data_IF_119410232525
#
_entry.id   IF_119410232525
#
_cell.length_a   1.000
_cell.length_b   1.000
_cell.length_c   1.000
_cell.angle_alpha   90.00
_cell.angle_beta   90.00
_cell.angle_gamma   90.00
#
_symmetry.space_group_name_H-M   'P 1'
#
loop_
_entity.id
_entity.type
_entity.pdbx_description
1 polymer ?
#
# COMPACT_ATOMS: atom_id res chain seq x y z
N UNK A 1 -1.40 -13.69 13.32
CA UNK A 1 -1.42 -13.46 11.85
C UNK A 1 -2.94 -13.67 11.23
N UNK A 2 -3.47 -12.67 10.14
CA UNK A 2 -4.92 -13.06 9.85
C UNK A 2 -4.59 -13.08 8.32
N UNK A 3 -5.38 -13.68 7.60
CA UNK A 3 -5.61 -13.44 5.88
C UNK A 3 -6.95 -12.36 5.39
N UNK A 4 -6.45 -10.98 4.32
CA UNK A 4 -7.29 -10.76 3.95
C UNK A 4 -7.03 -10.54 2.23
N UNK A 5 -8.13 -10.45 1.74
CA UNK A 5 -7.89 -10.17 0.11
C UNK A 5 -7.97 -8.59 -0.57
N UNK A 6 -7.55 -8.51 -1.31
CA UNK A 6 -6.94 -7.14 -2.11
C UNK A 6 -8.33 -6.69 -2.54
N UNK A 7 -8.75 -5.76 -2.68
CA UNK A 7 -10.09 -5.28 -3.75
C UNK A 7 -10.06 -5.64 -4.91
N UNK A 8 -8.49 -5.54 -5.17
CA UNK A 8 -7.93 -5.46 -6.74
C UNK A 8 -7.92 -6.98 -7.71
N UNK A 9 -8.86 -7.96 -6.61
CA UNK A 9 -9.41 -9.15 -7.43
C UNK A 9 -9.98 -9.09 -8.14
N UNK A 10 -11.35 -7.75 -7.67
CA UNK A 10 -12.19 -7.94 -8.99
C UNK A 10 -11.96 -6.31 -9.57
N UNK A 11 -10.83 -5.52 -10.36
CA UNK A 11 -11.01 -4.33 -10.79
C UNK A 11 -12.12 -3.67 -11.35
N UNK A 12 -12.36 -4.65 -12.06
CA UNK A 12 -13.67 -4.42 -13.34
C UNK A 12 -15.08 -3.71 -12.66
N UNK A 13 -15.35 -4.27 -11.01
CA UNK A 13 -16.47 -4.18 -10.79
C UNK A 13 -16.52 -2.91 -9.76
N UNK A 14 -17.56 -1.81 -9.20
CA UNK A 14 -17.87 -1.05 -8.58
C UNK A 14 -16.96 -1.53 -7.27
N UNK A 15 -16.59 -0.55 -6.20
CA UNK A 15 -16.44 -0.93 -5.08
C UNK A 15 -17.08 -2.05 -4.05
N UNK A 16 -18.21 -1.42 -4.09
CA UNK A 16 -19.86 -2.15 -3.26
C UNK A 16 -20.14 -3.57 -3.96
N UNK A 17 -19.54 -3.27 -5.20
CA UNK A 17 -20.26 -4.98 -5.54
C UNK A 17 -18.75 -5.90 -5.66
N UNK A 18 -17.56 -5.29 -5.73
CA UNK A 18 -16.11 -6.15 -5.17
C UNK A 18 -16.41 -6.58 -4.04
N UNK A 19 -17.06 -5.72 -2.72
CA UNK A 19 -17.04 -6.14 -1.35
C UNK A 19 -17.89 -6.83 -1.32
N UNK A 20 -19.23 -7.07 -2.00
CA UNK A 20 -20.60 -7.90 -2.05
C UNK A 20 -19.55 -9.25 -2.30
N UNK A 21 -18.84 -9.47 -3.48
CA UNK A 21 -18.19 -10.48 -3.68
C UNK A 21 -17.15 -11.16 -2.99
N UNK A 22 -16.51 -10.35 -2.38
CA UNK A 22 -15.78 -10.97 -1.35
C UNK A 22 -16.03 -11.47 -0.18
N UNK A 23 -17.21 -10.55 0.85
CA UNK A 23 -18.13 -11.35 1.48
C UNK A 23 -19.04 -12.40 1.25
N UNK A 24 -19.35 -12.49 -0.38
CA UNK A 24 -19.77 -14.43 -0.61
C UNK A 24 -18.56 -15.16 -0.26
N UNK A 25 -17.32 -15.01 -0.87
CA UNK A 25 -16.18 -15.81 -0.35
C UNK A 25 -15.55 -16.28 0.64
N UNK A 26 -16.25 -15.59 1.86
CA UNK A 26 -16.10 -15.85 2.98
C UNK A 26 -15.12 -14.86 3.85
N UNK A 27 -14.56 -14.04 3.36
CA UNK A 27 -13.36 -12.96 3.51
C UNK A 27 -13.84 -12.36 4.75
N UNK A 28 -13.58 -12.13 5.28
CA UNK A 28 -13.74 -10.80 6.90
C UNK A 28 -12.61 -9.45 6.75
N UNK A 29 -11.56 -9.95 6.64
CA UNK A 29 -10.71 -8.68 6.15
C UNK A 29 -10.34 -8.69 4.80
N UNK A 30 -10.04 -7.15 4.68
CA UNK A 30 -9.48 -6.51 3.18
C UNK A 30 -8.65 -5.36 2.84
N UNK A 31 -7.81 -5.91 2.35
CA UNK A 31 -6.81 -4.52 1.42
C UNK A 31 -7.84 -3.42 0.46
N UNK A 32 -8.06 -2.28 1.33
CA UNK A 32 -8.32 -1.09 -0.03
C UNK A 32 -7.65 -0.76 -1.20
N UNK A 33 -8.01 -0.92 -2.49
CA UNK A 33 -7.31 -0.40 -3.63
C UNK A 33 -7.52 1.10 -4.19
N UNK A 34 -6.75 1.98 -3.59
CA UNK A 34 -6.59 3.68 -3.70
C UNK A 34 -5.95 3.80 -4.83
N UNK A 35 -5.72 3.95 -5.79
CA UNK A 35 -5.01 3.98 -6.87
C UNK A 35 -5.54 4.92 -8.05
N UNK A 36 -5.06 5.96 -8.79
CA UNK A 36 -5.12 6.87 -9.46
C UNK A 36 -5.68 6.40 -10.45
N UNK A 37 -5.18 5.55 -10.97
CA UNK A 37 -5.75 4.63 -12.81
C UNK A 37 -6.29 3.56 -12.16
N UNK A 38 -7.28 2.61 -12.69
CA UNK A 38 -8.11 1.34 -12.23
C UNK A 38 -7.98 0.94 -10.46
N UNK A 39 -8.11 1.74 -10.06
CA UNK A 39 -8.33 1.32 -8.83
C UNK A 39 -9.65 1.99 -8.21
N UNK A 40 -10.36 1.23 -6.88
CA UNK A 40 -11.92 1.18 -6.80
C UNK A 40 -11.98 2.64 -5.82
N UNK A 41 -11.16 3.48 -5.42
CA UNK A 41 -10.96 3.83 -5.19
C UNK A 41 -9.47 5.37 -5.22
N UNK A 42 -9.98 6.78 -6.32
CA UNK A 42 -9.05 7.55 -6.68
C UNK A 42 -8.44 8.07 -5.79
N UNK A 43 -7.29 8.49 -5.30
CA UNK A 43 -6.54 9.44 -4.28
C UNK A 43 -7.06 10.54 -4.64
N UNK A 44 -7.37 11.40 -5.78
CA UNK A 44 -8.01 12.47 -6.10
C UNK A 44 -9.17 12.77 -5.39
N UNK A 45 -10.26 11.67 -5.67
CA UNK A 45 -11.28 11.60 -5.27
C UNK A 45 -11.48 11.75 -3.55
N UNK A 46 -11.13 11.06 -3.34
CA UNK A 46 -10.43 10.99 -1.32
C UNK A 46 -10.18 12.79 -1.01
N UNK A 47 -9.40 13.21 -1.54
CA UNK A 47 -9.17 14.64 -1.52
C UNK A 47 -9.59 15.15 -1.75
N UNK A 48 -10.40 15.45 -2.31
CA UNK A 48 -11.73 16.08 -2.50
C UNK A 48 -12.97 16.23 -2.15
N UNK A 49 -13.58 14.94 -1.73
CA UNK A 49 -14.30 14.69 -0.76
C UNK A 49 -13.93 13.38 0.21
N UNK A 50 -13.70 13.87 1.60
CA UNK A 50 -13.88 13.03 2.49
C UNK A 50 -14.61 12.32 3.12
N UNK A 51 -15.86 12.68 3.15
CA UNK A 51 -16.49 12.49 3.81
C UNK A 51 -17.39 11.41 2.54
N UNK A 52 -17.35 11.30 1.55
CA UNK A 52 -18.34 10.35 0.28
C UNK A 52 -17.39 9.20 0.25
N UNK A 53 -15.74 9.60 0.68
CA UNK A 53 -14.61 8.50 0.66
C UNK A 53 -14.94 7.79 1.62
N UNK A 54 -15.32 8.35 3.36
CA UNK A 54 -15.66 7.43 4.37
C UNK A 54 -16.62 6.77 3.89
N UNK A 55 -18.00 7.31 3.81
CA UNK A 55 -19.28 6.74 3.18
C UNK A 55 -19.72 5.39 1.95
N UNK A 56 -18.31 5.82 1.28
CA UNK A 56 -18.39 4.61 0.66
C UNK A 56 -17.74 3.22 0.90
N UNK A 57 -16.94 3.81 1.94
CA UNK A 57 -16.37 2.33 2.62
C UNK A 57 -16.88 2.11 3.86
N UNK A 58 -18.09 3.01 4.58
CA UNK A 58 -18.59 2.47 5.68
C UNK A 58 -19.88 1.15 5.90
N UNK A 59 -20.34 1.24 4.27
CA UNK A 59 -21.26 0.06 4.30
C UNK A 59 -20.65 -1.31 3.38
N UNK A 60 -19.18 -1.17 4.42
CA UNK A 60 -18.47 -2.69 3.68
C UNK A 60 -19.11 -4.11 4.28
N UNK A 61 -20.35 -4.32 4.56
CA UNK A 61 -20.86 -5.55 5.03
C UNK A 61 -20.39 -5.99 6.14
N UNK A 62 -19.81 -7.18 6.03
CA UNK A 62 -18.90 -7.78 7.30
C UNK A 62 -17.44 -8.04 6.88
N UNK A 63 -16.80 -6.73 5.82
CA UNK A 63 -15.51 -6.60 5.62
C UNK A 63 -14.91 -5.82 6.18
N UNK A 64 -13.83 -6.06 7.23
CA UNK A 64 -13.15 -4.88 7.80
C UNK A 64 -11.92 -4.49 7.11
N UNK A 65 -11.70 -3.18 6.66
CA UNK A 65 -10.15 -2.46 6.23
C UNK A 65 -9.26 -3.00 7.17
N UNK A 66 -7.98 -3.63 6.51
CA UNK A 66 -6.91 -3.58 7.61
C UNK A 66 -5.54 -2.89 6.90
N UNK A 67 -5.42 -2.97 5.54
CA UNK A 67 -4.58 -1.89 4.87
C UNK A 67 -5.27 -1.32 3.62
N UNK A 68 -4.77 0.04 3.05
CA UNK A 68 -5.01 0.48 1.98
C UNK A 68 -3.19 0.37 1.12
N UNK A 69 -3.81 0.13 0.56
CA UNK A 69 -2.69 0.10 -1.07
C UNK A 69 -2.48 1.55 -1.95
N UNK A 70 -1.50 2.55 -1.61
CA UNK A 70 -1.57 3.85 -2.35
C UNK A 70 -0.88 3.65 -3.24
N UNK A 71 -1.69 3.77 -4.57
CA UNK A 71 -0.78 4.92 -5.76
C UNK A 71 -1.40 6.46 -6.40
N UNK A 72 -0.11 6.97 -6.67
CA UNK A 72 -0.25 8.18 -7.29
C UNK A 72 0.53 8.54 -8.31
N UNK A 73 0.38 9.21 -9.23
CA UNK A 73 1.72 9.91 -9.88
C UNK A 73 2.07 10.78 -9.22
N UNK A 74 3.74 11.10 -9.58
CA UNK A 74 4.68 11.97 -8.48
C UNK A 74 4.88 13.11 -9.81
N UNK A 75 3.49 13.98 -8.92
CA UNK A 75 3.24 15.11 -9.26
C UNK A 75 3.48 16.21 -7.64
N UNK A 76 3.13 17.29 -7.52
CA UNK A 76 3.01 18.33 -6.71
C UNK A 76 1.52 18.23 -5.38
N UNK A 77 0.50 17.64 -5.75
CA UNK A 77 -0.16 16.59 -5.28
C UNK A 77 -0.29 15.56 -4.71
N UNK A 78 0.71 15.10 -4.82
CA UNK A 78 0.97 13.80 -4.23
C UNK A 78 0.88 13.45 -2.97
N UNK A 79 1.87 14.07 -2.01
CA UNK A 79 1.83 14.48 -0.45
C UNK A 79 0.29 14.73 0.14
N UNK A 80 -0.40 15.84 -0.20
CA UNK A 80 -1.65 16.30 -0.04
C UNK A 80 -2.69 14.85 0.06
N UNK A 81 -2.39 14.07 -1.15
CA UNK A 81 -3.33 13.28 -1.49
C UNK A 81 -3.39 11.67 -0.70
N UNK A 82 -2.26 11.32 -0.66
CA UNK A 82 -1.34 10.59 0.71
C UNK A 82 -1.92 10.54 1.45
N UNK A 83 -2.02 12.06 2.19
CA UNK A 83 -2.56 12.61 3.22
C UNK A 83 -4.12 12.08 3.45
N UNK A 84 -4.68 12.54 2.63
CA UNK A 84 -5.98 12.59 2.47
C UNK A 84 -6.55 10.62 2.95
N UNK A 85 -5.49 9.80 1.93
CA UNK A 85 -6.17 8.41 2.06
C UNK A 85 -5.60 8.21 3.71
N UNK A 86 -4.56 8.47 4.10
CA UNK A 86 -4.25 8.66 5.74
C UNK A 86 -5.14 8.38 6.64
N UNK A 87 -6.12 10.15 6.26
CA UNK A 87 -6.95 10.31 7.31
C UNK A 87 -8.30 8.82 6.94
N UNK A 88 -8.61 8.88 5.90
CA UNK A 88 -9.31 7.67 5.12
C UNK A 88 -9.33 6.19 6.07
N UNK A 89 -7.72 6.15 6.12
CA UNK A 89 -7.50 4.71 6.77
C UNK A 89 -7.76 5.20 7.67
N UNK A 90 -7.12 5.82 8.93
CA UNK A 90 -7.41 6.11 10.29
C UNK A 90 -9.09 6.53 10.51
N UNK A 91 -10.15 6.55 10.09
CA UNK A 91 -11.33 7.01 9.62
C UNK A 91 -11.83 5.44 9.90
N UNK A 92 -11.06 4.63 9.16
CA UNK A 92 -12.04 3.05 8.65
C UNK A 92 -11.04 2.28 10.03
N UNK A 93 -10.37 2.76 11.53
CA UNK A 93 -9.52 1.40 12.02
C UNK A 93 -8.02 1.00 11.06
N UNK A 94 -7.72 1.54 10.07
CA UNK A 94 -6.77 1.29 9.27
C UNK A 94 -5.31 1.28 10.04
N UNK A 95 -4.45 0.84 10.02
CA UNK A 95 -3.12 0.86 10.53
C UNK A 95 -2.03 0.57 9.34
N UNK A 96 -1.90 0.02 8.49
CA UNK A 96 -0.51 0.08 7.26
C UNK A 96 -1.21 0.74 5.93
N UNK A 97 -0.68 1.37 5.55
CA UNK A 97 -0.31 2.23 4.12
C UNK A 97 0.81 1.44 3.19
N UNK A 98 0.46 0.87 2.22
CA UNK A 98 1.24 0.01 1.65
C UNK A 98 1.31 1.46 0.26
N UNK A 99 2.71 1.94 0.07
CA UNK A 99 3.30 2.06 -0.73
C UNK A 99 4.02 1.69 -1.88
N UNK A 100 4.20 2.01 -2.59
CA UNK A 100 5.20 1.96 -4.23
C UNK A 100 6.74 2.70 -4.17
N UNK A 101 7.81 1.61 -4.38
CA UNK A 101 8.65 2.44 -4.55
C UNK A 101 9.37 2.81 -5.85
N UNK A 102 10.04 3.87 -5.95
CA UNK A 102 10.29 5.17 -7.16
C UNK A 102 10.64 3.73 -7.99
N UNK A 103 10.75 4.10 -9.54
CA UNK A 103 11.55 3.47 -10.47
C UNK A 103 12.86 2.90 -10.62
N UNK A 104 13.24 2.34 -11.26
CA UNK A 104 14.72 1.94 -11.15
C UNK A 104 15.41 3.19 -12.08
N UNK A 105 16.65 3.01 -11.18
CA UNK A 105 17.26 4.62 -12.02
C UNK A 105 17.07 6.05 -11.11
N UNK A 106 16.17 5.89 -10.31
CA UNK A 106 15.74 6.99 -9.30
C UNK A 106 16.87 7.13 -8.65
N UNK A 107 17.79 8.29 -8.05
CA UNK A 107 18.38 8.87 -7.28
C UNK A 107 18.51 7.93 -5.65
N UNK A 108 19.02 7.61 -5.37
CA UNK A 108 18.76 6.78 -3.92
C UNK A 108 18.41 8.13 -3.39
N UNK A 109 18.88 8.78 -2.75
CA UNK A 109 18.24 9.91 -1.99
C UNK A 109 17.10 10.27 -1.92
N UNK A 110 17.18 10.78 -3.49
CA UNK A 110 15.66 11.14 -3.64
C UNK A 110 14.46 9.98 -3.14
N UNK A 111 14.85 8.75 -3.28
CA UNK A 111 13.35 8.17 -2.67
C UNK A 111 13.97 8.03 -1.39
N UNK A 112 14.76 8.06 -0.42
CA UNK A 112 14.89 8.07 0.91
C UNK A 112 14.36 9.28 1.36
N UNK A 113 14.11 10.85 0.66
CA UNK A 113 13.49 11.90 0.89
C UNK A 113 12.07 11.73 0.48
N UNK A 114 11.78 10.69 -0.35
CA UNK A 114 10.32 10.51 -0.92
C UNK A 114 9.98 10.00 0.19
N UNK A 115 10.36 8.65 0.24
CA UNK A 115 10.00 7.82 1.91
C UNK A 115 10.06 8.26 3.39
N UNK A 116 10.76 9.32 3.40
CA UNK A 116 10.75 10.02 4.84
C UNK A 116 9.43 10.92 4.66
N UNK A 117 9.18 11.74 3.87
CA UNK A 117 7.86 12.45 3.91
C UNK A 117 6.89 11.52 3.89
N UNK A 118 6.47 10.46 3.01
CA UNK A 118 5.27 9.62 3.49
C UNK A 118 5.39 8.72 5.13
N UNK A 119 6.35 8.53 5.46
CA UNK A 119 6.25 8.06 6.89
C UNK A 119 6.12 9.51 7.79
N UNK A 120 6.65 10.25 7.59
CA UNK A 120 6.11 11.10 8.32
C UNK A 120 4.49 11.34 8.51
N UNK A 121 3.66 12.18 7.54
CA UNK A 121 2.83 11.90 7.42
C UNK A 121 1.74 11.02 7.98
N UNK A 122 2.32 10.13 7.48
CA UNK A 122 1.32 8.57 8.17
C UNK A 122 1.91 8.18 9.32
N UNK A 123 2.85 8.88 10.08
CA UNK A 123 3.39 8.77 11.61
C UNK A 123 2.35 9.80 12.53
N UNK A 124 1.81 11.10 11.75
CA UNK A 124 1.48 12.08 12.43
C UNK A 124 0.06 11.18 12.69
N UNK A 125 -0.67 10.10 11.94
CA UNK A 125 -1.96 9.85 12.14
C UNK A 125 -1.94 8.01 13.02
N UNK A 126 -0.94 7.84 13.31
CA UNK A 126 -0.71 6.52 14.03
C UNK A 126 -0.27 5.34 13.00
N UNK A 127 -0.11 5.64 11.93
CA UNK A 127 -0.05 4.36 10.72
C UNK A 127 1.30 4.51 10.34
N UNK A 128 1.29 2.79 10.39
CA UNK A 128 2.90 2.28 9.64
C UNK A 128 2.43 2.22 8.01
N UNK A 129 3.80 2.73 7.14
CA UNK A 129 4.42 2.67 5.55
C UNK A 129 4.93 1.42 5.39
N UNK A 130 4.64 0.68 4.82
CA UNK A 130 4.66 -0.34 4.17
C UNK A 130 5.43 -0.24 3.26
N UNK A 131 6.27 -0.23 2.28
CA UNK A 131 7.36 -0.18 1.02
C UNK A 131 6.47 -1.24 0.18
N UNK A 132 6.17 -1.47 -0.86
CA UNK A 132 5.72 -2.47 -1.64
C UNK A 132 7.16 -3.45 -2.32
N UNK A 133 7.36 -4.64 -2.04
CA UNK A 133 8.60 -4.96 -2.52
C UNK A 133 8.28 -6.18 -4.66
N UNK A 134 8.68 -5.27 -6.03
CA UNK A 134 8.26 -4.96 -6.49
C UNK A 134 9.25 -5.20 -7.87
N UNK A 135 9.28 -6.05 -8.69
CA UNK A 135 10.36 -5.95 -9.76
C UNK A 135 10.00 -4.64 -10.77
N UNK A 136 11.05 -4.34 -11.33
CA UNK A 136 11.24 -3.03 -12.26
C UNK A 136 11.09 -2.02 -11.68
N UNK A 137 11.01 -1.69 -9.91
CA UNK A 137 11.14 -0.77 -9.05
C UNK A 137 12.93 -1.05 -7.95
N UNK A 138 13.04 0.28 -7.36
CA UNK A 138 13.95 0.28 -6.46
C UNK A 138 13.84 -1.16 -5.16
N UNK A 139 13.09 -1.52 -5.00
CA UNK A 139 12.75 -2.45 -4.24
C UNK A 139 12.52 -3.76 -4.66
N UNK A 140 12.96 -4.28 -5.88
CA UNK A 140 13.03 -5.56 -6.38
C UNK A 140 14.62 -6.32 -5.84
N UNK A 141 15.27 -5.48 -5.70
CA UNK A 141 16.52 -6.00 -4.87
C UNK A 141 16.23 -6.09 -3.31
N UNK A 142 16.44 -6.68 -2.38
CA UNK A 142 16.18 -6.93 -0.79
C UNK A 142 17.55 -6.45 -0.25
N UNK A 143 18.21 -6.17 -0.65
CA UNK A 143 19.68 -5.20 0.03
C UNK A 143 19.02 -3.55 -0.03
N UNK A 144 19.07 -3.18 -1.25
CA UNK A 144 18.80 -2.27 -1.45
C UNK A 144 17.35 -2.09 -0.39
N UNK A 145 16.14 -2.43 -0.59
CA UNK A 145 14.86 -2.48 0.35
C UNK A 145 15.59 -2.48 1.55
N UNK A 146 16.29 -3.51 2.49
CA UNK A 146 16.65 -2.98 3.51
C UNK A 146 17.89 -2.02 3.49
N UNK A 147 18.15 -1.74 2.62
CA UNK A 147 19.23 -0.08 2.65
C UNK A 147 17.96 1.17 3.02
N UNK A 148 16.75 0.93 1.82
CA UNK A 148 16.03 2.06 2.69
C UNK A 148 15.36 2.58 3.69
N UNK A 149 14.71 1.00 4.45
CA UNK A 149 14.72 0.72 5.65
C UNK A 149 15.64 0.87 6.94
N UNK A 150 16.84 1.06 6.81
CA UNK A 150 18.26 1.19 7.65
C UNK A 150 17.99 3.33 7.59
N UNK A 151 17.80 3.95 6.31
CA UNK A 151 17.99 4.91 6.02
C UNK A 151 16.73 6.19 6.33
N UNK A 152 15.78 5.87 6.51
CA UNK A 152 14.36 6.17 6.98
C UNK A 152 13.74 5.22 7.76
N UNK A 153 13.85 6.10 8.81
CA UNK A 153 13.55 5.25 10.25
C UNK A 153 11.35 4.86 10.32
N UNK A 154 10.82 4.02 10.96
CA UNK A 154 9.77 3.87 10.40
C UNK A 154 9.42 3.35 9.56
N UNK A 155 9.93 2.98 8.41
CA UNK A 155 9.39 2.38 6.81
C UNK A 155 9.73 1.01 7.48
N UNK A 156 8.48 0.67 7.21
CA UNK A 156 8.45 -1.15 6.95
C UNK A 156 8.50 -1.73 5.42
N UNK A 157 8.64 -2.75 5.53
CA UNK A 157 8.35 -3.65 3.98
C UNK A 157 6.44 -4.49 3.96
N UNK A 158 6.28 -3.73 2.71
CA UNK A 158 4.82 -4.69 2.19
C UNK A 158 5.63 -5.89 1.35
N UNK A 159 5.67 -7.36 1.87
CA UNK A 159 6.59 -8.20 1.23
C UNK A 159 5.55 -8.81 0.43
N UNK A 160 5.90 -8.21 -1.33
CA UNK A 160 5.11 -9.78 -2.59
C UNK A 160 6.23 -10.93 -2.88
N UNK A 161 6.74 -11.85 -2.53
CA UNK A 161 7.68 -12.66 -2.57
C UNK A 161 7.58 -13.39 -3.75
N UNK A 162 6.48 -13.30 -4.87
CA UNK A 162 6.84 -13.79 -6.21
C UNK A 162 7.19 -12.64 -6.88
N UNK A 163 7.70 -11.99 -6.78
CA UNK A 163 8.42 -10.77 -7.38
C UNK A 163 10.08 -11.11 -6.97
N UNK A 164 10.59 -11.54 -5.81
CA UNK A 164 11.90 -12.61 -5.76
C UNK A 164 12.18 -13.71 -6.62
N UNK A 165 11.05 -14.41 -6.83
CA UNK A 165 10.92 -15.89 -7.32
C UNK A 165 10.98 -15.95 -8.96
N UNK A 166 10.02 -14.98 -9.16
CA UNK A 166 9.48 -14.82 -10.78
C UNK A 166 10.59 -13.43 -11.11
N UNK A 167 10.76 -12.40 -10.66
CA UNK A 167 11.58 -11.58 -11.40
C UNK A 167 13.05 -11.27 -11.60
N UNK A 168 13.57 -12.61 -11.07
CA UNK A 168 14.94 -12.52 -11.01
C UNK A 168 15.47 -13.75 -12.31
N UNK A 169 16.86 -13.88 -12.72
CA UNK A 169 17.57 -15.05 -13.36
C UNK A 169 17.81 -16.19 -12.38
N UNK A 170 18.14 -15.60 -10.84
CA UNK A 170 18.48 -16.14 -10.16
C UNK A 170 17.62 -16.22 -8.57
N UNK A 171 17.49 -17.40 -7.69
CA UNK A 171 16.92 -16.85 -6.62
C UNK A 171 17.62 -16.14 -5.27
N UNK A 172 16.89 -15.55 -5.33
CA UNK A 172 17.32 -13.99 -3.91
C UNK A 172 17.05 -14.42 -2.74
N UNK A 173 17.33 -14.47 -1.73
CA UNK A 173 17.34 -14.37 -0.23
C UNK A 173 17.07 -12.96 0.14
N UNK A 174 15.56 -12.89 0.88
CA UNK A 174 15.34 -11.72 1.06
C UNK A 174 15.11 -11.75 2.59
N UNK A 175 15.81 -12.51 3.40
CA UNK A 175 15.87 -13.04 4.53
C UNK A 175 16.24 -11.26 5.39
N UNK A 176 17.08 -10.63 4.70
CA UNK A 176 17.54 -9.33 5.21
C UNK A 176 16.43 -8.38 5.85
N UNK A 177 15.51 -8.45 5.19
CA UNK A 177 14.25 -7.80 5.41
C UNK A 177 13.06 -8.11 6.00
N UNK A 178 13.18 -9.65 6.12
CA UNK A 178 12.20 -9.44 7.25
C UNK A 178 11.60 -9.37 8.59
N UNK A 179 12.32 -8.51 9.02
CA UNK A 179 12.03 -8.38 10.28
C UNK A 179 11.91 -6.61 10.39
N UNK A 180 11.66 -6.30 8.90
CA UNK A 180 10.66 -5.38 8.88
C UNK A 180 9.26 -4.93 7.98
N UNK A 181 8.76 -6.42 8.03
CA UNK A 181 7.60 -6.66 7.12
C UNK A 181 7.04 -6.45 8.41
N UNK A 182 5.85 -5.51 7.82
CA UNK A 182 4.29 -5.56 8.09
C UNK A 182 3.13 -5.81 7.66
N UNK A 183 3.36 -5.83 6.12
CA UNK A 183 2.15 -7.09 5.09
C UNK A 183 2.95 -7.94 4.53
N UNK A 184 2.05 -8.39 3.63
CA UNK A 184 2.55 -9.76 2.76
C UNK A 184 1.42 -9.78 1.89
N UNK A 185 1.87 -9.80 0.49
CA UNK A 185 1.31 -9.84 -0.63
C UNK A 185 1.42 -11.43 -1.27
N UNK A 186 0.78 -12.43 -1.39
CA UNK A 186 0.70 -13.71 -1.72
C UNK A 186 0.32 -13.16 -3.33
N UNK A 187 0.51 -14.19 -4.81
CA UNK A 187 -0.37 -14.15 -5.38
C UNK A 187 0.32 -15.42 -5.99
#
# INVERSE_FOLDING_TARGET
VFVCVSTECFPALPLAQAMERLAELEFTAVELDVHETGGHLQPARVAADQEAAIAACSDLQRLRPVAVSFAAPENAELYERFQACCRLAKSLGVVTMVVESSELGTPFNGEIERLRKFVAIAAELGLVVGVKTEAGRMTQDPETTASLCRNVPGLAVALDPSHFIFGHKKPVSWETILKNVCHVHLR
#
